data_IF_125798248294
#
_entry.id   IF_125798248294
#
_cell.length_a   1.000
_cell.length_b   1.000
_cell.length_c   1.000
_cell.angle_alpha   90.00
_cell.angle_beta   90.00
_cell.angle_gamma   90.00
#
_symmetry.space_group_name_H-M   'P 1'
#
loop_
_entity.id
_entity.type
_entity.pdbx_description
1 polymer ?
#
# COMPACT_ATOMS: atom_id res chain seq x y z
N UNK A 1 10.75 -1.48 -8.81
CA UNK A 1 10.19 -1.33 -7.58
C UNK A 1 10.05 -1.80 -6.44
N UNK A 2 8.74 -2.63 -6.53
CA UNK A 2 8.57 -3.54 -5.81
C UNK A 2 9.70 -5.38 -5.46
N UNK A 3 9.72 -5.33 -6.64
CA UNK A 3 10.54 -6.99 -7.00
C UNK A 3 11.87 -6.25 -6.26
N UNK A 4 12.45 -5.52 -6.40
CA UNK A 4 13.74 -5.14 -6.02
C UNK A 4 13.72 -4.59 -4.51
N UNK A 5 12.71 -4.31 -3.85
CA UNK A 5 12.41 -4.08 -2.54
C UNK A 5 12.35 -5.39 -1.53
N UNK A 6 11.65 -6.52 -2.40
CA UNK A 6 11.83 -7.91 -2.56
C UNK A 6 12.67 -8.74 -2.13
N UNK A 7 13.84 -8.50 -3.04
CA UNK A 7 15.35 -8.89 -3.05
C UNK A 7 15.98 -8.08 -2.11
N UNK A 8 15.80 -6.71 -1.58
CA UNK A 8 16.56 -6.26 -0.61
C UNK A 8 16.21 -7.20 0.37
N UNK A 9 14.61 -7.03 0.81
CA UNK A 9 14.72 -8.14 2.57
C UNK A 9 14.97 -8.96 2.18
N UNK A 10 14.62 -9.76 1.13
CA UNK A 10 15.76 -11.56 1.15
C UNK A 10 16.41 -11.40 1.35
N UNK A 11 17.53 -10.81 0.97
CA UNK A 11 19.10 -10.51 1.13
C UNK A 11 19.20 -10.15 2.50
N UNK A 12 18.26 -9.31 3.22
CA UNK A 12 18.81 -8.32 4.68
C UNK A 12 18.40 -9.66 5.79
N UNK A 13 17.04 -10.55 5.10
CA UNK A 13 16.25 -10.80 6.41
C UNK A 13 15.94 -12.72 6.18
N UNK A 14 16.30 -12.92 5.16
CA UNK A 14 15.77 -14.05 4.55
C UNK A 14 14.86 -14.86 4.44
N UNK A 15 13.78 -13.26 3.91
CA UNK A 15 12.61 -13.28 3.99
C UNK A 15 12.01 -14.39 2.15
N UNK A 16 10.77 -15.20 2.31
CA UNK A 16 10.26 -15.81 1.16
C UNK A 16 9.52 -15.06 0.95
N UNK A 17 8.67 -15.09 -0.30
CA UNK A 17 7.50 -14.37 -0.80
C UNK A 17 6.37 -15.25 -1.35
N UNK A 18 5.79 -15.29 -0.90
CA UNK A 18 3.94 -15.78 -0.73
C UNK A 18 4.16 -15.67 -2.43
N UNK A 19 3.55 -16.81 -3.14
CA UNK A 19 2.22 -16.97 -4.37
C UNK A 19 1.78 -15.68 -4.57
N UNK A 20 1.21 -14.50 -5.64
CA UNK A 20 0.61 -13.67 -5.96
C UNK A 20 -1.18 -14.27 -5.44
N UNK A 21 -1.40 -13.59 -4.60
CA UNK A 21 -2.51 -14.52 -3.96
C UNK A 21 -3.75 -13.90 -5.37
N UNK A 22 -3.86 -12.67 -6.25
CA UNK A 22 -4.93 -12.90 -7.21
C UNK A 22 -4.50 -12.43 -8.35
N UNK A 23 -3.04 -13.14 -9.42
CA UNK A 23 -2.55 -13.24 -10.56
C UNK A 23 -3.51 -12.27 -11.31
N UNK A 24 -4.76 -12.61 -11.33
CA UNK A 24 -5.84 -12.60 -12.62
C UNK A 24 -7.10 -11.34 -12.00
N UNK A 25 -6.80 -10.41 -10.58
CA UNK A 25 -7.38 -9.32 -10.92
C UNK A 25 -6.51 -8.07 -11.52
N UNK A 26 -7.47 -7.22 -11.71
CA UNK A 26 -7.25 -6.30 -12.81
C UNK A 26 -6.86 -5.19 -11.51
N UNK A 27 -5.60 -4.37 -11.00
CA UNK A 27 -5.39 -3.89 -10.44
C UNK A 27 -6.39 -2.19 -10.71
N UNK A 28 -6.58 -1.83 -12.00
CA UNK A 28 -8.24 -0.50 -11.91
C UNK A 28 -9.10 -0.74 -11.36
N UNK A 29 -9.29 0.48 -10.71
CA UNK A 29 -10.58 0.39 -9.63
C UNK A 29 -11.53 1.44 -10.40
N UNK A 30 -12.59 0.64 -11.64
CA UNK A 30 -13.27 1.35 -12.51
C UNK A 30 -14.72 0.87 -11.95
N UNK A 31 -15.69 1.86 -12.17
CA UNK A 31 -15.57 3.39 -12.72
C UNK A 31 -15.32 4.16 -11.55
N UNK A 32 -14.64 5.06 -11.44
CA UNK A 32 -14.35 6.86 -10.84
C UNK A 32 -15.44 7.73 -11.36
N UNK A 33 -15.92 8.47 -10.43
CA UNK A 33 -16.71 9.59 -10.96
C UNK A 33 -15.70 10.52 -10.66
N UNK A 34 -16.52 11.72 -11.83
CA UNK A 34 -14.70 12.91 -11.64
C UNK A 34 -15.05 13.77 -11.16
N UNK A 35 -16.64 13.97 -10.29
CA UNK A 35 -16.50 14.72 -9.08
C UNK A 35 -18.04 15.94 -9.99
N UNK A 36 -18.03 15.86 -11.23
CA UNK A 36 -19.14 16.65 -11.30
C UNK A 36 -20.48 16.00 -12.16
N UNK A 37 -20.70 14.97 -11.31
CA UNK A 37 -21.53 14.17 -12.52
C UNK A 37 -21.62 13.31 -13.41
N UNK A 38 -20.06 12.93 -13.92
CA UNK A 38 -19.87 12.49 -14.84
C UNK A 38 -18.85 11.62 -14.89
N UNK A 39 -18.51 10.22 -15.79
CA UNK A 39 -17.18 9.45 -15.16
C UNK A 39 -15.96 9.87 -16.08
N UNK A 40 -14.79 9.40 -14.97
CA UNK A 40 -13.90 9.60 -15.28
C UNK A 40 -12.63 8.86 -16.07
N UNK A 41 -12.10 9.03 -17.10
CA UNK A 41 -11.24 8.19 -17.46
C UNK A 41 -10.30 7.87 -16.74
N UNK A 42 -10.10 8.37 -15.99
CA UNK A 42 -8.52 8.54 -14.87
C UNK A 42 -9.42 7.50 -13.92
N UNK A 43 -8.43 6.59 -13.74
CA UNK A 43 -8.76 6.04 -12.66
C UNK A 43 -7.50 5.70 -11.58
N UNK A 44 -8.18 4.96 -10.40
CA UNK A 44 -7.20 4.47 -9.36
C UNK A 44 -6.87 3.21 -9.53
N UNK A 45 -5.57 2.97 -9.15
CA UNK A 45 -4.82 1.59 -8.97
C UNK A 45 -4.45 1.30 -8.07
N UNK A 46 -4.58 -0.01 -7.65
CA UNK A 46 -4.09 -0.59 -6.26
C UNK A 46 -3.86 -1.58 -6.64
N UNK A 47 -2.11 -1.51 -6.70
CA UNK A 47 -1.47 -2.64 -7.25
C UNK A 47 -1.96 -4.15 -6.85
N UNK A 48 -1.69 -5.77 -7.15
CA UNK A 48 -1.59 -6.63 -5.83
C UNK A 48 -0.91 -6.41 -4.68
N UNK A 49 -0.95 -7.08 -3.92
CA UNK A 49 -0.23 -6.86 -2.64
C UNK A 49 1.05 -8.11 -2.62
N UNK A 50 1.99 -8.00 -2.65
CA UNK A 50 2.74 -8.75 -2.29
C UNK A 50 2.77 -9.07 -1.22
N UNK A 51 3.38 -10.18 -0.12
CA UNK A 51 3.72 -10.69 1.24
C UNK A 51 4.67 -11.66 1.14
N UNK A 52 5.36 -11.46 2.06
CA UNK A 52 6.60 -12.58 2.48
C UNK A 52 5.64 -13.67 3.42
N UNK A 53 6.61 -14.75 3.63
CA UNK A 53 6.05 -15.87 4.78
C UNK A 53 6.26 -15.77 5.73
N UNK A 54 7.10 -14.49 6.25
CA UNK A 54 7.57 -14.36 7.73
C UNK A 54 7.63 -13.38 7.82
N UNK A 55 7.62 -12.59 9.26
CA UNK A 55 8.24 -11.20 8.99
C UNK A 55 9.17 -10.94 10.25
N UNK A 56 9.85 -9.63 9.93
CA UNK A 56 10.99 -9.61 11.41
C UNK A 56 10.15 -9.16 12.96
N UNK A 57 10.79 -9.87 13.70
CA UNK A 57 9.70 -9.97 14.95
C UNK A 57 10.64 -8.65 15.52
N UNK A 58 11.57 -8.45 15.55
CA UNK A 58 12.21 -7.27 16.54
C UNK A 58 11.79 -5.79 15.93
N UNK A 59 11.65 -4.74 16.71
CA UNK A 59 11.44 -3.57 16.57
C UNK A 59 12.14 -3.26 15.53
N UNK A 60 13.46 -3.25 15.81
CA UNK A 60 14.85 -2.84 15.15
C UNK A 60 14.97 -3.53 13.85
N UNK A 61 14.51 -4.32 13.89
CA UNK A 61 14.62 -5.31 12.40
C UNK A 61 13.39 -4.92 11.56
N UNK A 62 12.29 -4.02 12.18
CA UNK A 62 10.95 -3.53 10.90
C UNK A 62 11.13 -2.48 10.58
N UNK A 63 12.38 -1.40 11.68
CA UNK A 63 12.93 -0.05 11.36
C UNK A 63 13.60 -0.16 10.36
N UNK A 64 15.01 -1.16 10.81
CA UNK A 64 15.82 -1.36 9.87
C UNK A 64 15.28 -2.10 8.29
N UNK A 65 13.93 -3.05 7.65
CA UNK A 65 12.83 -3.13 7.03
C UNK A 65 12.87 -1.89 5.52
N UNK A 66 11.92 -0.61 6.65
CA UNK A 66 11.63 0.68 6.71
C UNK A 66 12.54 1.19 5.89
N UNK A 67 13.73 1.22 6.37
CA UNK A 67 14.64 2.10 6.22
C UNK A 67 15.54 1.54 4.75
N UNK A 68 15.52 0.16 4.15
CA UNK A 68 15.62 -0.79 2.92
C UNK A 68 14.78 -0.19 2.05
N UNK A 69 13.47 -0.24 2.50
CA UNK A 69 12.09 0.38 1.48
C UNK A 69 12.58 1.60 1.29
N UNK A 70 12.86 2.64 2.30
CA UNK A 70 13.05 3.69 1.94
C UNK A 70 13.93 3.92 0.57
N UNK A 71 15.27 3.37 1.25
CA UNK A 71 16.29 3.62 0.49
C UNK A 71 16.22 3.10 -1.11
N UNK A 72 15.69 1.81 -1.60
CA UNK A 72 14.78 1.29 -2.83
C UNK A 72 13.96 2.12 -3.68
N UNK A 73 12.89 2.64 -2.77
CA UNK A 73 12.07 3.58 -3.46
C UNK A 73 11.93 4.80 -3.80
N UNK A 74 12.79 5.48 -2.95
CA UNK A 74 13.85 6.87 -2.66
C UNK A 74 14.36 7.44 -4.33
N UNK A 75 14.98 5.62 -5.25
CA UNK A 75 15.67 5.54 -6.31
C UNK A 75 14.65 5.96 -7.17
N UNK A 76 13.28 6.05 -7.06
CA UNK A 76 12.16 5.84 -7.94
C UNK A 76 11.14 7.49 -7.84
N UNK A 77 11.85 8.02 -7.07
CA UNK A 77 11.19 9.36 -6.48
C UNK A 77 10.17 9.85 -5.55
N UNK A 78 10.14 8.25 -4.71
CA UNK A 78 9.50 8.32 -3.35
C UNK A 78 9.91 8.69 -2.35
N UNK A 79 9.52 9.13 -1.36
CA UNK A 79 9.64 9.95 0.07
C UNK A 79 10.27 8.41 1.10
N UNK A 80 10.54 8.45 1.82
CA UNK A 80 10.60 7.21 2.99
C UNK A 80 9.41 6.77 3.21
N UNK A 81 9.28 5.44 3.70
CA UNK A 81 7.91 5.53 4.25
C UNK A 81 7.80 5.75 5.60
N UNK A 82 6.59 6.55 6.13
CA UNK A 82 6.70 6.58 7.29
C UNK A 82 5.51 5.87 7.86
N UNK A 83 5.83 5.18 9.11
CA UNK A 83 4.48 4.57 10.09
C UNK A 83 3.66 5.60 10.37
N UNK A 84 1.93 4.90 9.88
CA UNK A 84 1.14 5.89 10.48
C UNK A 84 0.68 6.25 11.36
N UNK A 85 0.61 7.59 11.91
CA UNK A 85 0.53 8.45 13.17
C UNK A 85 -1.07 7.91 13.11
N UNK A 86 -0.48 7.48 14.11
CA UNK A 86 -2.43 6.84 14.80
C UNK A 86 -2.97 7.65 16.53
N UNK A 87 -2.01 8.56 16.46
CA UNK A 87 -1.79 9.82 18.05
C UNK A 87 -3.76 10.22 18.24
N UNK A 88 -4.37 10.10 16.68
CA UNK A 88 -5.66 10.74 17.15
C UNK A 88 -6.71 9.56 17.75
N UNK A 89 -6.08 8.15 17.45
CA UNK A 89 -7.15 6.76 18.06
C UNK A 89 -6.99 6.77 19.59
N UNK A 90 -7.70 6.21 20.13
CA UNK A 90 -8.23 6.51 21.55
C UNK A 90 -7.02 4.59 21.56
N UNK A 91 -6.88 4.83 22.93
CA UNK A 91 -6.10 3.57 23.51
C UNK A 91 -6.94 2.40 23.42
N UNK A 92 -8.00 2.67 23.50
CA UNK A 92 -8.80 1.00 23.03
C UNK A 92 -8.82 0.66 21.91
N UNK A 93 -9.03 1.96 20.85
CA UNK A 93 -8.70 1.49 19.64
C UNK A 93 -8.08 0.49 19.12
N UNK A 94 -6.66 1.54 19.82
CA UNK A 94 -5.26 1.57 19.03
C UNK A 94 -4.56 -0.57 19.62
N UNK A 95 -5.33 -1.00 21.15
CA UNK A 95 -5.36 -2.38 21.29
C UNK A 95 -6.14 -2.84 20.54
N UNK A 96 -7.14 -2.30 20.55
CA UNK A 96 -8.23 -3.33 19.81
C UNK A 96 -7.44 -3.84 18.20
N UNK A 97 -7.38 -2.51 17.52
CA UNK A 97 -7.14 -2.83 16.07
C UNK A 97 -5.42 -3.87 15.77
N UNK A 98 -4.69 -2.87 16.47
CA UNK A 98 -3.54 -2.90 16.30
C UNK A 98 -2.71 -3.88 17.47
N UNK A 99 -3.08 -3.90 18.54
CA UNK A 99 -2.59 -5.07 19.25
C UNK A 99 -1.88 -4.59 20.42
N UNK A 100 -1.56 -3.18 20.49
CA UNK A 100 -0.33 -2.45 20.81
C UNK A 100 -0.37 -1.04 20.97
N UNK A 101 -0.14 0.06 22.18
CA UNK A 101 -0.21 1.57 21.84
C UNK A 101 1.13 1.70 21.61
N UNK A 102 1.88 0.81 20.93
CA UNK A 102 3.48 1.53 20.64
C UNK A 102 4.03 0.26 19.47
N UNK A 103 4.71 0.83 18.41
CA UNK A 103 4.88 -0.18 17.37
C UNK A 103 5.71 -1.34 17.61
N UNK A 104 6.65 -1.40 18.25
CA UNK A 104 7.28 -2.21 19.42
C UNK A 104 5.60 -3.61 19.34
N UNK A 105 5.30 -3.65 20.16
CA UNK A 105 4.49 -3.51 20.73
C UNK A 105 2.79 -4.70 20.27
N UNK A 106 2.46 -3.87 18.41
CA UNK A 106 1.48 -3.96 18.11
C UNK A 106 1.73 -5.24 17.20
N UNK A 107 0.79 -6.17 16.75
CA UNK A 107 0.22 -6.91 15.99
C UNK A 107 0.80 -6.54 14.03
N UNK A 108 -0.22 -4.89 14.40
CA UNK A 108 0.18 -4.53 12.72
C UNK A 108 0.37 -3.14 12.91
N UNK A 109 1.76 -3.12 12.56
CA UNK A 109 2.32 -1.92 12.12
C UNK A 109 2.45 -1.84 10.36
N UNK A 110 1.57 -0.27 10.14
CA UNK A 110 1.33 -0.26 8.80
C UNK A 110 2.03 1.40 8.99
N UNK A 111 2.85 1.79 7.14
CA UNK A 111 3.11 2.92 7.03
C UNK A 111 2.70 2.97 5.55
N UNK A 112 3.21 4.28 5.04
CA UNK A 112 3.14 4.45 3.48
C UNK A 112 4.53 5.77 2.95
N UNK A 113 4.86 5.80 1.76
CA UNK A 113 5.69 6.07 1.20
C UNK A 113 5.23 7.15 0.13
N UNK A 114 4.67 8.56 -0.19
CA UNK A 114 4.11 8.96 -0.94
C UNK A 114 5.21 9.26 -2.36
N UNK A 115 4.72 8.92 -3.63
CA UNK A 115 5.59 8.52 -4.94
C UNK A 115 4.97 9.99 -5.41
N UNK A 116 5.79 10.17 -6.68
CA UNK A 116 5.20 11.32 -7.51
C UNK A 116 4.15 11.00 -8.18
N UNK A 117 3.44 12.41 -8.55
CA UNK A 117 2.03 12.11 -9.42
C UNK A 117 1.00 11.48 -8.48
N UNK A 118 0.28 11.60 -7.29
CA UNK A 118 0.38 10.92 -6.59
C UNK A 118 -0.01 9.17 -6.77
N UNK A 119 0.88 9.14 -6.97
CA UNK A 119 1.21 7.70 -6.48
C UNK A 119 1.81 7.21 -4.78
N UNK A 120 1.98 5.89 -4.49
CA UNK A 120 1.65 5.42 -3.07
C UNK A 120 2.53 4.20 -2.57
N UNK A 121 3.04 3.89 -1.80
CA UNK A 121 3.79 2.62 -1.96
C UNK A 121 3.10 2.09 -0.21
N UNK A 122 2.32 1.47 0.27
CA UNK A 122 1.49 1.03 1.33
C UNK A 122 2.28 -0.01 1.88
N UNK A 123 2.81 -0.19 3.04
CA UNK A 123 3.99 -1.07 3.70
C UNK A 123 3.08 -1.28 5.15
N UNK A 124 3.18 -3.00 5.45
CA UNK A 124 2.61 -3.90 6.24
C UNK A 124 3.59 -4.65 7.17
N UNK A 125 3.97 -4.67 8.33
CA UNK A 125 3.89 -5.52 9.31
C UNK A 125 3.00 -6.42 9.92
N UNK A 126 3.14 -7.67 9.76
CA UNK A 126 1.87 -7.88 10.74
C UNK A 126 2.31 -9.33 11.47
N UNK A 127 2.44 -9.47 12.60
CA UNK A 127 3.24 -10.29 13.50
C UNK A 127 2.38 -10.79 14.64
N UNK A 128 1.93 -12.22 14.01
CA UNK A 128 1.08 -12.78 15.57
C UNK A 128 2.16 -13.06 16.78
N UNK A 129 3.38 -12.96 16.61
CA UNK A 129 4.85 -13.25 17.99
C UNK A 129 4.06 -12.06 18.69
N UNK A 130 3.02 -10.84 19.05
CA UNK A 130 2.60 -10.36 19.25
C UNK A 130 1.04 -10.45 20.22
N UNK A 131 0.22 -10.93 19.18
CA UNK A 131 -0.96 -11.41 19.60
C UNK A 131 -0.97 -12.44 20.63
N UNK A 132 -0.64 -11.21 22.12
CA UNK A 132 -1.14 -12.72 23.65
C UNK A 132 -2.13 -13.04 23.64
N UNK A 133 -3.12 -13.02 23.34
CA UNK A 133 -4.59 -13.63 23.87
C UNK A 133 -5.09 -14.20 22.59
N UNK A 134 -4.42 -14.67 21.70
CA UNK A 134 -5.29 -14.87 19.90
C UNK A 134 -6.00 -14.09 19.17
N UNK A 135 -6.20 -13.11 19.67
CA UNK A 135 -7.72 -12.32 18.79
C UNK A 135 -7.60 -12.13 17.78
N UNK A 136 -6.63 -11.44 17.31
CA UNK A 136 -5.81 -11.38 15.56
C UNK A 136 -5.68 -12.37 14.59
N UNK A 137 -4.94 -13.40 15.66
CA UNK A 137 -5.47 -15.08 14.67
C UNK A 137 -6.27 -15.40 14.70
N UNK A 138 -7.26 -15.62 15.25
CA UNK A 138 -9.11 -15.60 14.87
C UNK A 138 -9.28 -14.49 13.84
N UNK A 139 -9.14 -13.37 14.31
CA UNK A 139 -9.95 -11.98 13.36
C UNK A 139 -9.35 -11.68 11.94
N UNK A 140 -7.48 -12.38 11.97
CA UNK A 140 -7.24 -12.54 10.60
C UNK A 140 -7.30 -13.55 9.80
N UNK A 141 -8.31 -14.64 10.28
CA UNK A 141 -7.87 -16.12 10.17
C UNK A 141 -8.23 -16.26 8.62
N UNK A 142 -7.01 -16.29 7.18
CA UNK A 142 -7.32 -16.43 5.93
C UNK A 142 -8.76 -17.44 6.00
N UNK A 143 -9.40 -17.02 4.50
CA UNK A 143 -10.37 -17.80 4.13
C UNK A 143 -9.78 -19.25 3.67
N UNK A 144 -10.33 -20.46 3.76
CA UNK A 144 -9.98 -21.49 3.39
C UNK A 144 -9.50 -21.69 2.05
N UNK A 145 -8.15 -22.33 1.54
CA UNK A 145 -8.10 -22.36 0.37
C UNK A 145 -6.78 -20.29 -0.13
N UNK A 146 -7.50 -19.66 0.94
CA UNK A 146 -6.28 -18.39 0.58
C UNK A 146 -4.76 -18.84 0.87
N UNK A 147 -4.09 -17.91 -0.31
CA UNK A 147 -2.16 -18.00 0.32
C UNK A 147 -2.27 -16.66 1.05
N UNK A 148 -2.91 -16.14 1.81
CA UNK A 148 -2.94 -14.92 2.96
C UNK A 148 -1.60 -15.61 4.21
N UNK A 149 -0.67 -14.66 4.02
CA UNK A 149 0.16 -15.00 5.19
C UNK A 149 -0.17 -14.38 6.42
N UNK A 150 -0.48 -14.81 7.32
CA UNK A 150 -0.27 -14.24 8.68
C UNK A 150 0.55 -13.60 9.56
N UNK A 151 1.82 -13.75 8.85
CA UNK A 151 2.93 -13.30 9.76
C UNK A 151 3.68 -12.52 8.39
N UNK A 152 4.03 -11.48 8.43
CA UNK A 152 4.25 -10.89 6.87
C UNK A 152 4.53 -9.75 7.16
N UNK A 153 5.90 -9.26 6.04
CA UNK A 153 5.84 -8.12 5.68
C UNK A 153 5.24 -8.30 4.13
N UNK A 154 3.98 -7.01 4.18
CA UNK A 154 3.44 -6.86 2.93
C UNK A 154 3.51 -5.58 2.20
N UNK A 155 3.74 -5.36 0.83
CA UNK A 155 3.67 -4.30 0.11
C UNK A 155 2.42 -4.15 -0.81
N UNK A 156 2.31 -2.81 -1.15
CA UNK A 156 1.33 -2.41 -1.94
C UNK A 156 1.65 -1.13 -3.00
N UNK A 157 1.40 -1.27 -3.90
CA UNK A 157 1.25 0.09 -5.22
C UNK A 157 0.19 0.74 -5.29
N UNK A 158 0.08 2.01 -5.06
CA UNK A 158 -1.02 2.71 -5.52
C UNK A 158 -1.17 4.18 -6.60
N UNK A 159 -1.63 4.31 -7.28
CA UNK A 159 -1.72 5.25 -7.90
C UNK A 159 -2.82 6.03 -8.02
N UNK A 160 -3.41 7.54 -8.06
CA UNK A 160 -4.50 7.83 -8.11
C UNK A 160 -4.58 8.23 -10.02
N UNK A 161 -5.28 8.89 -10.64
CA UNK A 161 -5.35 9.64 -11.88
C UNK A 161 -4.43 8.91 -12.89
N UNK A 162 -4.41 7.69 -13.03
CA UNK A 162 -3.67 6.67 -14.11
C UNK A 162 -4.64 6.45 -15.05
N UNK A 163 -4.20 6.79 -16.63
CA UNK A 163 -5.02 6.61 -17.87
C UNK A 163 -4.66 4.96 -18.17
N UNK A 164 -5.72 4.19 -18.33
CA UNK A 164 -5.67 2.80 -19.16
C UNK A 164 -5.02 3.05 -20.14
N UNK A 165 -4.16 2.21 -20.71
CA UNK A 165 -3.56 2.23 -22.20
C UNK A 165 -4.39 2.29 -23.24
N UNK A 166 -5.44 1.51 -22.98
CA UNK A 166 -6.96 1.08 -24.00
C UNK A 166 -7.37 2.86 -24.24
N UNK A 167 -7.56 3.02 -23.02
CA UNK A 167 -8.96 4.86 -22.90
C UNK A 167 -8.07 5.95 -23.98
N UNK A 168 -6.74 5.66 -23.84
CA UNK A 168 -5.64 7.06 -24.79
C UNK A 168 -6.31 7.73 -25.61
N UNK A 169 -6.70 6.80 -26.75
CA UNK A 169 -7.30 7.44 -27.77
C UNK A 169 -8.51 8.38 -27.65
N UNK A 170 -9.53 7.54 -26.61
CA UNK A 170 -10.75 8.78 -26.26
C UNK A 170 -10.76 10.08 -25.00
N UNK A 171 -9.46 9.71 -24.18
CA UNK A 171 -9.17 10.87 -23.70
C UNK A 171 -8.57 11.68 -24.51
N UNK A 172 -7.78 11.32 -25.59
CA UNK A 172 -6.71 12.61 -26.11
C UNK A 172 -7.92 13.39 -27.31
N UNK A 173 -8.79 12.65 -27.57
CA UNK A 173 -10.27 12.91 -28.23
C UNK A 173 -10.94 13.89 -27.54
N UNK A 174 -11.06 13.97 -26.31
CA UNK A 174 -12.29 14.56 -25.58
C UNK A 174 -11.58 15.82 -24.94
N UNK A 175 -10.13 15.59 -25.03
CA UNK A 175 -9.05 16.61 -24.44
C UNK A 175 -9.08 17.91 -25.42
N UNK A 176 -9.32 17.38 -26.51
CA UNK A 176 -8.71 18.49 -27.91
C UNK A 176 -9.48 19.57 -27.98
N UNK A 177 -10.96 19.83 -27.79
CA UNK A 177 -11.49 20.72 -27.75
C UNK A 177 -11.09 21.55 -26.68
N UNK A 178 -10.64 21.17 -25.71
CA UNK A 178 -9.81 22.08 -24.94
C UNK A 178 -8.74 22.36 -25.15
N UNK A 179 -7.61 21.92 -26.11
CA UNK A 179 -6.33 22.71 -26.36
C UNK A 179 -6.01 24.35 -26.58
N UNK A 180 -5.09 24.52 -26.00
CA UNK A 180 -4.92 25.89 -26.51
C UNK A 180 -5.79 26.84 -25.07
N UNK A 181 -6.92 25.96 -24.49
CA UNK A 181 -7.47 27.25 -24.33
C UNK A 181 -6.63 27.78 -22.26
N UNK A 182 -6.99 28.42 -21.81
CA UNK A 182 -6.86 29.00 -20.91
C UNK A 182 -7.49 28.32 -19.63
N UNK A 183 -7.11 27.21 -18.67
CA UNK A 183 -7.99 26.57 -17.56
C UNK A 183 -8.22 27.38 -17.08
N UNK A 184 -9.40 27.02 -16.18
CA UNK A 184 -10.40 28.35 -15.36
C UNK A 184 -9.42 28.15 -14.09
N UNK A 185 -9.87 29.26 -13.01
CA UNK A 185 -8.76 29.22 -12.16
C UNK A 185 -9.57 28.68 -11.30
N UNK A 186 -8.91 27.52 -10.33
CA UNK A 186 -9.19 26.30 -9.19
C UNK A 186 -10.32 27.07 -8.65
N UNK A 187 -11.48 26.38 -8.39
CA UNK A 187 -12.50 26.54 -7.08
C UNK A 187 -11.46 26.78 -6.01
N UNK A 188 -11.75 27.66 -5.45
CA UNK A 188 -10.84 27.55 -3.51
C UNK A 188 -11.42 26.30 -3.00
N UNK A 189 -10.20 25.36 -2.24
CA UNK A 189 -10.18 24.59 -1.53
C UNK A 189 -10.29 24.80 -0.43
#
# INVERSE_FOLDING_TARGET
MIAEIELALSAEFGLEWAPPADADASPFNRPIENHFGGRSLLTNVNGPESQSTSVPQAWADKQRALSIIGEVSSRYGYSAPEINGLERWSSEDRIRDLGGLTPDKQVIVSGMAPGPAGQWLSVRFQDLSKDTNGTFADRLRPPQGSQWQLNTVALSYGANGLLAAEDRNEFESRLEPFRGLTPPEPLES
#
